data_IF_901617861788
#
_entry.id   IF_901617861788
#
_cell.length_a   1.000
_cell.length_b   1.000
_cell.length_c   1.000
_cell.angle_alpha   90.00
_cell.angle_beta   90.00
_cell.angle_gamma   90.00
#
_symmetry.space_group_name_H-M   'P 1'
#
loop_
_entity.id
_entity.type
_entity.pdbx_description
1 polymer ?
#
# COMPACT_ATOMS: atom_id res chain seq x y z
N UNK A 1 38.16 -7.02 31.16
CA UNK A 1 36.75 -7.66 31.17
C UNK A 1 35.62 -7.25 29.94
N UNK A 2 35.97 -7.53 28.83
CA UNK A 2 34.93 -6.86 27.68
C UNK A 2 33.60 -8.57 27.65
N UNK A 3 32.74 -7.87 28.43
CA UNK A 3 31.16 -8.75 27.44
C UNK A 3 30.62 -8.02 26.08
N UNK A 4 31.78 -9.19 25.09
CA UNK A 4 31.00 -9.05 23.58
C UNK A 4 29.70 -9.52 23.91
N UNK A 5 28.00 -8.98 24.31
CA UNK A 5 27.32 -9.22 23.88
C UNK A 5 26.92 -10.37 22.43
N UNK A 6 27.04 -11.74 22.49
CA UNK A 6 26.47 -12.04 21.28
C UNK A 6 24.61 -11.75 20.89
N UNK A 7 24.73 -11.07 19.79
CA UNK A 7 23.31 -11.42 19.17
C UNK A 7 23.32 -12.57 18.27
N UNK A 8 23.02 -13.72 18.55
CA UNK A 8 23.13 -14.57 17.19
C UNK A 8 22.05 -14.10 16.55
N UNK A 9 21.73 -13.85 15.60
CA UNK A 9 20.85 -13.55 14.23
C UNK A 9 21.21 -14.99 13.77
N UNK A 10 19.73 -15.65 14.23
CA UNK A 10 18.64 -16.82 14.13
C UNK A 10 17.84 -17.23 13.20
N UNK A 11 18.17 -16.79 12.17
CA UNK A 11 17.72 -17.10 10.95
C UNK A 11 16.09 -17.75 10.79
N UNK A 12 15.46 -16.81 10.33
CA UNK A 12 14.06 -17.21 9.44
C UNK A 12 13.97 -17.51 8.91
N UNK A 13 12.92 -18.38 8.80
CA UNK A 13 12.42 -19.97 8.24
C UNK A 13 11.31 -19.48 7.37
N UNK A 14 11.41 -19.13 6.18
CA UNK A 14 10.04 -19.02 4.89
C UNK A 14 9.62 -20.37 5.03
N UNK A 15 8.24 -20.27 5.40
CA UNK A 15 7.41 -21.19 4.78
C UNK A 15 6.58 -21.01 3.86
N UNK A 16 6.84 -21.18 2.50
CA UNK A 16 6.54 -21.22 1.71
C UNK A 16 5.45 -22.06 0.75
N UNK A 17 4.50 -22.32 1.19
CA UNK A 17 3.54 -23.33 1.32
C UNK A 17 2.87 -23.01 0.04
N UNK A 18 3.22 -23.97 -0.81
CA UNK A 18 2.13 -23.83 -2.30
C UNK A 18 1.56 -25.06 -2.25
N UNK A 19 0.68 -24.98 -2.59
CA UNK A 19 -0.20 -26.09 -3.59
C UNK A 19 -0.39 -26.08 -4.86
N UNK A 20 -0.02 -26.23 -5.74
CA UNK A 20 -0.42 -26.80 -6.95
C UNK A 20 -1.46 -27.34 -7.31
N UNK A 21 -2.39 -26.11 -7.99
CA UNK A 21 -3.59 -27.12 -8.68
C UNK A 21 -3.51 -27.08 -10.73
N UNK A 22 -2.83 -28.33 -10.88
CA UNK A 22 -2.61 -28.20 -12.59
C UNK A 22 -3.72 -29.49 -12.51
N UNK A 23 -4.97 -29.49 -13.76
CA UNK A 23 -5.21 -30.01 -14.39
C UNK A 23 -6.23 -29.35 -15.33
N UNK A 24 -5.61 -29.75 -16.91
CA UNK A 24 -6.40 -29.51 -17.92
C UNK A 24 -7.73 -29.92 -17.96
N UNK A 25 -8.55 -28.64 -18.80
CA UNK A 25 -9.97 -28.79 -19.89
C UNK A 25 -8.79 -27.95 -21.12
N UNK A 26 -9.16 -28.86 -22.23
CA UNK A 26 -8.51 -28.19 -23.26
C UNK A 26 -9.63 -28.39 -24.07
N UNK A 27 -10.70 -27.07 -24.55
CA UNK A 27 -11.07 -27.61 -26.06
C UNK A 27 -10.99 -26.02 -26.87
N UNK A 28 -11.00 -26.21 -27.22
CA UNK A 28 -10.56 -25.28 -29.23
C UNK A 28 -11.88 -24.26 -29.23
N UNK A 29 -11.54 -23.16 -29.38
CA UNK A 29 -12.40 -22.46 -30.28
C UNK A 29 -11.47 -21.09 -30.64
N UNK A 30 -11.03 -20.87 -32.16
CA UNK A 30 -9.81 -20.32 -32.30
C UNK A 30 -10.65 -18.73 -32.65
N UNK A 31 -10.53 -17.62 -32.53
CA UNK A 31 -10.47 -16.43 -33.14
C UNK A 31 -9.56 -15.32 -32.26
N UNK A 32 -8.56 -15.12 -32.65
CA UNK A 32 -7.34 -14.19 -32.25
C UNK A 32 -8.01 -12.41 -32.78
N UNK A 33 -7.58 -12.20 -31.85
CA UNK A 33 -7.62 -10.64 -31.83
C UNK A 33 -6.54 -10.34 -30.47
N UNK A 34 -5.70 -9.43 -31.25
CA UNK A 34 -4.41 -8.99 -30.42
C UNK A 34 -4.16 -7.90 -30.22
N UNK A 35 -4.09 -7.58 -28.68
CA UNK A 35 -3.66 -6.60 -27.83
C UNK A 35 -4.52 -4.96 -28.21
N UNK A 36 -4.96 -5.06 -26.76
CA UNK A 36 -6.02 -3.24 -26.61
C UNK A 36 -5.69 -3.77 -24.80
N UNK A 37 -5.01 -3.59 -24.64
CA UNK A 37 -5.05 -2.43 -22.74
C UNK A 37 -5.91 -2.77 -21.86
N UNK A 38 -5.81 -2.33 -20.98
CA UNK A 38 -6.46 -1.65 -19.77
C UNK A 38 -7.23 -3.18 -18.95
N UNK A 39 -6.01 -4.00 -18.20
CA UNK A 39 -7.14 -3.84 -16.74
C UNK A 39 -5.97 -2.77 -16.10
N UNK A 40 -6.23 -1.96 -16.03
CA UNK A 40 -5.95 -0.89 -14.76
C UNK A 40 -6.21 -1.46 -13.56
N UNK A 41 -5.97 -1.61 -12.62
CA UNK A 41 -6.66 -2.06 -11.38
C UNK A 41 -7.61 -0.50 -11.29
N UNK A 42 -8.63 -0.64 -10.90
CA UNK A 42 -9.73 -0.14 -10.68
C UNK A 42 -9.48 1.30 -10.13
N UNK A 43 -9.30 2.52 -11.27
CA UNK A 43 -8.75 3.57 -10.47
C UNK A 43 -9.54 4.18 -9.03
N UNK A 44 -8.76 3.77 -8.21
CA UNK A 44 -10.07 4.70 -7.07
C UNK A 44 -9.09 5.98 -7.05
N UNK A 45 -8.73 6.48 -7.98
CA UNK A 45 -8.59 7.96 -8.21
C UNK A 45 -9.48 9.52 -8.25
N UNK A 46 -10.51 8.80 -7.36
CA UNK A 46 -11.53 10.08 -7.61
C UNK A 46 -12.92 8.96 -7.27
N UNK A 47 -12.82 9.32 -5.83
CA UNK A 47 -14.15 9.45 -5.08
C UNK A 47 -14.53 10.25 -4.77
N UNK A 48 -15.62 10.85 -6.36
CA UNK A 48 -16.26 12.25 -6.14
C UNK A 48 -17.43 11.78 -4.90
N UNK A 49 -17.08 12.42 -3.45
CA UNK A 49 -17.56 13.07 -2.40
C UNK A 49 -18.89 13.30 -2.52
N UNK A 50 -20.19 12.36 -2.77
CA UNK A 50 -21.51 13.07 -2.39
C UNK A 50 -21.35 14.67 -2.00
N UNK A 51 -22.15 15.74 -2.90
CA UNK A 51 -22.26 16.89 -2.46
C UNK A 51 -22.60 17.13 -0.81
N UNK A 52 -21.91 17.22 0.24
CA UNK A 52 -21.91 17.10 1.67
C UNK A 52 -20.55 16.56 2.52
N UNK A 53 -19.63 17.71 2.26
CA UNK A 53 -18.15 18.24 2.94
C UNK A 53 -16.86 17.22 2.00
N UNK A 54 -16.54 17.59 1.77
CA UNK A 54 -15.37 17.07 0.92
C UNK A 54 -14.33 17.49 1.80
N UNK A 55 -14.43 18.27 2.90
CA UNK A 55 -13.32 18.36 3.55
C UNK A 55 -12.91 17.03 4.98
N UNK A 56 -14.81 16.52 4.85
CA UNK A 56 -14.86 15.35 5.93
C UNK A 56 -14.08 14.26 5.41
N UNK A 57 -14.66 13.89 4.04
CA UNK A 57 -13.85 13.12 3.30
C UNK A 57 -12.32 12.83 3.34
N UNK A 58 -11.30 14.42 3.38
CA UNK A 58 -10.08 14.33 3.54
C UNK A 58 -9.81 13.80 4.71
N UNK A 59 -10.49 14.07 5.87
CA UNK A 59 -9.96 13.93 7.26
C UNK A 59 -10.14 12.28 7.31
N UNK A 60 -11.24 11.66 6.66
CA UNK A 60 -11.33 10.24 6.88
C UNK A 60 -10.65 9.49 6.24
N UNK A 61 -9.77 10.24 4.82
CA UNK A 61 -8.93 9.39 4.36
C UNK A 61 -7.28 9.65 5.01
N UNK A 62 -7.11 11.16 5.57
CA UNK A 62 -6.22 11.28 6.44
C UNK A 62 -5.79 10.18 8.11
N UNK A 63 -7.75 10.13 8.52
CA UNK A 63 -7.56 9.35 9.60
C UNK A 63 -7.08 7.65 9.23
N UNK A 64 -7.49 7.21 8.12
CA UNK A 64 -7.10 5.80 7.92
C UNK A 64 -5.50 5.53 7.52
N UNK A 65 -4.89 6.53 7.20
CA UNK A 65 -3.59 6.71 7.18
C UNK A 65 -2.75 6.46 8.03
N UNK A 66 -3.62 6.99 9.16
CA UNK A 66 -3.11 7.32 10.75
C UNK A 66 -3.14 6.20 11.11
N UNK A 67 -4.21 5.21 10.93
CA UNK A 67 -4.75 3.90 11.47
C UNK A 67 -3.44 2.63 11.01
N UNK A 68 -3.31 3.12 9.69
CA UNK A 68 -2.33 2.18 8.97
C UNK A 68 -0.89 2.60 9.52
N UNK A 69 -0.74 4.12 9.72
CA UNK A 69 0.37 4.27 10.29
C UNK A 69 1.78 3.57 9.71
N UNK A 70 1.54 3.79 8.11
CA UNK A 70 2.75 3.23 7.15
C UNK A 70 3.08 4.36 6.50
N UNK A 71 4.32 4.41 6.27
CA UNK A 71 5.01 5.74 5.41
C UNK A 71 4.07 5.14 3.92
N UNK A 72 3.92 4.46 3.20
CA UNK A 72 2.79 4.28 2.32
C UNK A 72 1.77 4.92 2.09
N UNK A 73 1.14 4.74 2.88
CA UNK A 73 -0.09 5.20 3.54
C UNK A 73 -0.26 6.27 3.50
N UNK A 74 0.41 6.83 3.73
CA UNK A 74 1.04 8.56 4.51
C UNK A 74 1.17 9.24 2.73
N UNK A 75 2.20 8.69 2.16
CA UNK A 75 2.61 9.00 0.54
C UNK A 75 1.35 9.33 -0.10
N UNK A 76 0.50 7.94 -0.32
CA UNK A 76 -0.78 7.90 -0.96
C UNK A 76 -1.70 8.89 -0.53
N UNK A 77 -1.80 9.32 0.36
CA UNK A 77 -2.51 10.63 1.03
C UNK A 77 -1.73 12.19 0.60
N UNK A 78 -0.82 12.08 0.84
CA UNK A 78 0.06 13.24 0.23
C UNK A 78 -0.18 13.48 -1.41
N UNK A 79 -0.22 12.34 -2.28
CA UNK A 79 -0.17 12.17 -3.58
C UNK A 79 -1.77 12.40 -4.00
N UNK A 80 -2.72 12.27 -3.20
CA UNK A 80 -4.16 12.60 -3.10
C UNK A 80 -4.26 14.58 -3.25
N UNK A 81 -4.11 14.84 -2.02
CA UNK A 81 -4.45 16.14 -1.40
C UNK A 81 -3.20 16.87 -0.93
N UNK A 82 -1.91 17.32 -2.77
CA UNK A 82 -0.48 17.95 -2.00
C UNK A 82 -0.72 19.40 -1.01
N UNK A 83 -1.92 20.04 -1.26
CA UNK A 83 -2.17 21.58 -0.75
C UNK A 83 -2.61 21.66 0.21
N UNK A 84 -3.24 20.17 0.72
CA UNK A 84 -3.93 20.36 2.32
C UNK A 84 -2.93 20.59 3.31
N UNK A 85 -3.30 20.95 4.35
CA UNK A 85 -2.79 20.77 5.48
C UNK A 85 -2.06 19.87 5.78
N UNK A 86 -3.16 18.89 6.05
CA UNK A 86 -3.23 17.37 6.77
C UNK A 86 -2.13 17.11 5.89
N UNK A 87 -1.63 16.39 4.48
CA UNK A 87 -0.61 16.39 3.86
C UNK A 87 1.24 16.97 4.53
N UNK A 88 1.22 18.14 5.01
CA UNK A 88 2.62 18.45 6.09
C UNK A 88 2.56 17.77 7.45
N UNK A 89 1.22 17.32 7.82
CA UNK A 89 1.44 16.37 9.02
C UNK A 89 1.59 15.29 8.67
N UNK A 90 1.56 14.45 7.42
CA UNK A 90 1.34 12.98 7.16
C UNK A 90 3.23 13.03 6.92
N UNK A 91 3.68 14.01 6.33
CA UNK A 91 4.60 14.51 5.51
C UNK A 91 5.94 13.91 7.14
N UNK A 92 5.20 14.90 8.18
CA UNK A 92 5.94 14.50 9.74
C UNK A 92 6.33 13.18 10.50
N UNK A 93 4.93 12.80 9.68
CA UNK A 93 4.50 11.26 10.69
C UNK A 93 5.80 10.39 9.69
N UNK A 94 6.03 10.48 8.53
CA UNK A 94 6.66 9.55 7.61
C UNK A 94 8.41 9.91 8.37
N UNK A 95 8.66 11.44 8.70
CA UNK A 95 9.87 11.68 9.07
C UNK A 95 10.31 10.87 10.73
N UNK A 96 8.98 11.02 11.28
CA UNK A 96 8.97 10.10 12.98
C UNK A 96 9.29 8.74 12.70
N UNK A 97 8.41 8.43 11.66
CA UNK A 97 8.92 6.96 11.49
C UNK A 97 9.89 6.14 10.86
N UNK A 98 10.72 6.82 10.23
CA UNK A 98 12.23 6.57 9.64
C UNK A 98 13.23 6.92 10.77
N UNK A 99 13.04 8.50 11.84
CA UNK A 99 13.92 8.19 12.95
C UNK A 99 13.56 7.59 14.11
N UNK A 100 12.23 7.00 13.70
CA UNK A 100 12.28 5.19 14.77
C UNK A 100 12.67 4.02 14.22
N UNK A 101 12.95 3.91 13.41
CA UNK A 101 13.65 2.75 12.61
C UNK A 101 15.26 2.55 12.67
N UNK A 102 15.79 3.92 12.90
CA UNK A 102 17.34 3.72 13.12
C UNK A 102 17.79 3.56 14.21
#
# INVERSE_FOLDING_TARGET
MPVHNAIPVLMILAAVSGCAGNAANAASAHDAVPATMLHAPPGTGGVMPPPGDAEKAIRDQYAEAVRQNTAPAYRLFMSRYPDHPLARDAAKRIDSLVNSQR
#
